data_IF_422054243862
#
_entry.id   IF_422054243862
#
_cell.length_a   1.000
_cell.length_b   1.000
_cell.length_c   1.000
_cell.angle_alpha   90.00
_cell.angle_beta   90.00
_cell.angle_gamma   90.00
#
_symmetry.space_group_name_H-M   'P 1'
#
loop_
_entity.id
_entity.type
_entity.pdbx_description
1 polymer ?
#
# COMPACT_ATOMS: atom_id res chain seq x y z
N UNK A 1 -18.78 -57.56 76.85
CA UNK A 1 -18.43 -57.95 74.97
C UNK A 1 -18.48 -56.79 74.88
N UNK A 2 -19.26 -55.98 74.55
CA UNK A 2 -19.47 -54.84 73.72
C UNK A 2 -18.16 -53.58 74.10
N UNK A 3 -18.03 -53.31 75.14
CA UNK A 3 -16.89 -52.68 75.67
C UNK A 3 -15.50 -52.90 75.04
N UNK A 4 -15.01 -54.26 75.44
CA UNK A 4 -13.94 -54.84 75.19
C UNK A 4 -13.45 -55.13 73.24
N UNK A 5 -14.66 -55.08 72.77
CA UNK A 5 -14.20 -56.26 71.17
C UNK A 5 -14.75 -55.60 70.02
N UNK A 6 -16.11 -54.57 70.48
CA UNK A 6 -16.87 -53.98 69.40
C UNK A 6 -16.32 -51.94 69.24
N UNK A 7 -15.84 -52.02 70.33
CA UNK A 7 -15.43 -49.99 70.50
C UNK A 7 -14.44 -50.48 69.54
N UNK A 8 -12.99 -50.88 70.11
CA UNK A 8 -11.66 -50.60 69.74
C UNK A 8 -12.12 -51.03 67.75
N UNK A 9 -12.98 -52.01 67.59
CA UNK A 9 -12.76 -52.39 65.83
C UNK A 9 -13.54 -51.37 65.39
N UNK A 10 -14.39 -50.24 65.94
CA UNK A 10 -15.01 -49.65 65.09
C UNK A 10 -14.43 -48.32 65.04
N UNK A 11 -13.71 -48.22 66.58
CA UNK A 11 -12.48 -46.78 66.60
C UNK A 11 -11.33 -46.99 65.14
N UNK A 12 -11.00 -48.45 65.16
CA UNK A 12 -9.86 -48.83 63.66
C UNK A 12 -10.22 -48.44 62.81
N UNK A 13 -11.78 -49.31 61.98
CA UNK A 13 -12.49 -48.90 60.83
C UNK A 13 -12.76 -47.26 60.60
N UNK A 14 -13.15 -46.36 61.84
CA UNK A 14 -12.95 -44.94 61.81
C UNK A 14 -11.63 -44.28 61.59
N UNK A 15 -10.79 -44.50 62.34
CA UNK A 15 -9.27 -44.12 61.84
C UNK A 15 -8.71 -44.29 60.81
N UNK A 16 -9.18 -45.58 59.86
CA UNK A 16 -8.50 -46.18 58.55
C UNK A 16 -9.26 -45.04 57.91
N UNK A 17 -10.55 -44.97 57.93
CA UNK A 17 -11.54 -43.99 56.47
C UNK A 17 -10.99 -42.24 56.75
N UNK A 18 -10.52 -42.11 58.29
CA UNK A 18 -9.93 -40.98 58.28
C UNK A 18 -8.58 -40.52 57.66
N UNK A 19 -7.74 -41.73 57.57
CA UNK A 19 -6.36 -42.05 57.09
C UNK A 19 -6.65 -41.46 55.31
N UNK A 20 -7.87 -42.42 54.89
CA UNK A 20 -7.67 -42.57 53.35
C UNK A 20 -8.70 -41.38 53.12
N UNK A 21 -9.57 -40.88 54.00
CA UNK A 21 -10.05 -39.36 53.25
C UNK A 21 -8.92 -38.53 53.40
N UNK A 22 -7.73 -37.82 54.74
CA UNK A 22 -7.03 -36.96 54.79
C UNK A 22 -5.88 -37.45 53.58
N UNK A 23 -5.30 -38.38 52.89
CA UNK A 23 -4.91 -38.59 51.90
C UNK A 23 -5.48 -38.13 50.90
N UNK A 24 -6.67 -38.70 50.79
CA UNK A 24 -7.01 -38.30 49.26
C UNK A 24 -7.66 -36.83 49.04
N UNK A 25 -7.14 -36.11 50.29
CA UNK A 25 -7.56 -34.34 50.37
C UNK A 25 -6.12 -33.89 50.07
N UNK A 26 -5.39 -34.67 50.72
CA UNK A 26 -3.77 -34.25 50.26
C UNK A 26 -3.56 -34.30 48.53
N UNK A 27 -3.72 -35.43 48.69
CA UNK A 27 -3.65 -35.52 46.70
C UNK A 27 -4.51 -34.62 45.60
N UNK A 28 -5.53 -34.61 46.02
CA UNK A 28 -6.53 -33.37 45.68
C UNK A 28 -5.96 -32.05 45.84
N UNK A 29 -5.32 -31.67 47.08
CA UNK A 29 -5.06 -29.82 47.31
C UNK A 29 -3.68 -29.96 46.34
N UNK A 30 -2.63 -31.29 46.25
CA UNK A 30 -1.53 -30.68 45.26
C UNK A 30 -1.82 -31.02 43.88
N UNK A 31 -3.03 -31.68 43.61
CA UNK A 31 -3.62 -31.79 42.26
C UNK A 31 -4.07 -29.84 41.83
N UNK A 32 -4.56 -29.47 42.83
CA UNK A 32 -4.94 -28.44 42.40
C UNK A 32 -3.60 -27.41 42.42
N UNK A 33 -3.13 -27.35 43.25
CA UNK A 33 -1.48 -26.03 43.61
C UNK A 33 -1.07 -26.64 41.75
N UNK A 34 -0.78 -27.91 41.94
CA UNK A 34 -0.10 -28.22 40.21
C UNK A 34 -1.02 -27.90 39.12
N UNK A 35 -2.28 -27.39 39.11
CA UNK A 35 -3.12 -27.22 38.42
C UNK A 35 -2.90 -25.49 37.77
N UNK A 36 -3.04 -24.52 39.31
CA UNK A 36 -2.72 -23.48 39.47
C UNK A 36 -1.35 -22.93 38.98
N UNK A 37 -0.76 -23.48 39.07
CA UNK A 37 0.90 -22.96 38.47
C UNK A 37 1.03 -23.37 37.19
N UNK A 38 0.39 -24.36 36.15
CA UNK A 38 0.11 -24.46 35.26
C UNK A 38 -0.79 -23.56 34.36
N UNK A 39 -1.90 -23.25 34.96
CA UNK A 39 -2.37 -22.04 34.73
C UNK A 39 -1.43 -20.65 34.29
N UNK A 40 -1.30 -20.29 35.53
CA UNK A 40 -0.48 -19.21 35.90
C UNK A 40 0.34 -18.96 34.87
N UNK A 41 1.06 -19.93 34.35
CA UNK A 41 2.88 -20.24 33.21
C UNK A 41 1.79 -20.04 31.79
N UNK A 42 0.54 -20.73 31.77
CA UNK A 42 -0.13 -20.53 30.48
C UNK A 42 -0.58 -19.14 29.99
N UNK A 43 -1.34 -18.21 31.20
CA UNK A 43 -1.76 -16.68 30.94
C UNK A 43 -0.23 -15.88 30.79
N UNK A 44 0.78 -16.44 31.66
CA UNK A 44 2.50 -15.53 30.63
C UNK A 44 2.64 -15.81 29.68
N UNK A 45 2.35 -16.84 29.07
CA UNK A 45 2.49 -17.32 27.84
C UNK A 45 1.26 -16.85 26.61
N UNK A 46 0.30 -16.56 27.15
CA UNK A 46 -0.70 -15.75 26.07
C UNK A 46 -0.60 -14.59 26.47
N UNK A 47 -0.12 -13.99 27.56
CA UNK A 47 -0.01 -12.31 27.64
C UNK A 47 1.04 -12.11 26.64
N UNK A 48 2.25 -12.71 26.59
CA UNK A 48 3.50 -12.34 25.85
C UNK A 48 3.00 -12.62 24.03
N UNK A 49 2.42 -13.94 24.22
CA UNK A 49 1.75 -13.90 22.15
C UNK A 49 1.08 -12.94 22.09
N UNK A 50 -0.04 -12.51 23.04
CA UNK A 50 -0.70 -11.27 22.52
C UNK A 50 -0.19 -9.63 22.30
N UNK A 51 1.10 -9.88 23.10
CA UNK A 51 2.06 -8.40 23.41
C UNK A 51 2.68 -8.34 22.14
N UNK A 52 3.32 -9.89 21.40
CA UNK A 52 3.76 -10.37 20.06
C UNK A 52 3.13 -9.93 18.65
N UNK A 53 1.60 -10.26 18.94
CA UNK A 53 0.86 -9.67 18.11
C UNK A 53 0.11 -8.32 17.26
N UNK A 54 0.17 -7.56 18.90
CA UNK A 54 -0.14 -6.42 18.75
C UNK A 54 1.31 -5.32 17.66
N UNK A 55 2.42 -6.18 18.59
CA UNK A 55 3.83 -5.52 17.80
C UNK A 55 4.04 -5.66 16.22
N UNK A 56 3.34 -6.62 15.79
CA UNK A 56 3.49 -7.68 14.73
C UNK A 56 2.87 -6.39 13.75
N UNK A 57 1.10 -6.30 14.17
CA UNK A 57 0.14 -5.62 13.78
C UNK A 57 0.72 -3.98 13.54
N UNK A 58 1.12 -3.57 14.42
CA UNK A 58 2.01 -1.92 14.37
C UNK A 58 2.94 -1.88 13.35
N UNK A 59 3.26 -2.82 13.20
CA UNK A 59 4.65 -2.48 12.07
C UNK A 59 4.08 -3.00 10.80
N UNK A 60 2.83 -3.95 10.75
CA UNK A 60 2.73 -4.19 9.66
C UNK A 60 1.93 -2.99 9.03
N UNK A 61 1.23 -2.25 10.34
CA UNK A 61 0.39 -1.13 9.70
C UNK A 61 1.24 0.26 9.29
N UNK A 62 2.45 0.37 9.90
CA UNK A 62 3.75 1.27 9.24
C UNK A 62 4.17 0.97 7.93
N UNK A 63 4.37 -0.96 7.81
CA UNK A 63 5.13 -0.73 6.54
C UNK A 63 4.06 -0.35 5.34
N UNK A 64 3.16 -0.79 5.62
CA UNK A 64 1.70 -0.86 4.25
C UNK A 64 1.70 0.82 4.33
N UNK A 65 1.71 1.39 5.60
CA UNK A 65 1.79 2.98 5.43
C UNK A 65 2.97 3.98 4.61
N UNK A 66 3.99 3.11 4.68
CA UNK A 66 5.20 3.37 4.31
C UNK A 66 5.38 3.29 2.44
N UNK A 67 5.14 1.93 2.35
CA UNK A 67 4.90 1.51 0.95
C UNK A 67 3.44 1.96 0.20
N UNK A 68 2.48 2.41 0.87
CA UNK A 68 1.51 2.98 0.14
C UNK A 68 2.19 4.94 -0.32
N UNK A 69 2.84 5.72 0.68
CA UNK A 69 3.44 6.75 0.57
C UNK A 69 4.61 6.72 -0.62
N UNK A 70 5.65 5.80 -0.60
CA UNK A 70 5.86 5.73 -1.84
C UNK A 70 5.72 5.37 -3.01
N UNK A 71 4.38 4.61 -3.00
CA UNK A 71 3.70 4.84 -4.24
C UNK A 71 3.30 5.62 -5.26
N UNK A 72 2.94 6.55 -4.02
CA UNK A 72 2.14 7.87 -4.67
C UNK A 72 3.07 8.70 -5.30
N UNK A 73 4.59 8.84 -4.12
CA UNK A 73 5.34 9.31 -4.85
C UNK A 73 5.76 8.64 -6.43
N UNK A 74 5.79 7.63 -6.50
CA UNK A 74 6.55 7.23 -8.03
C UNK A 74 5.54 7.34 -8.95
N UNK A 75 4.29 7.63 -8.59
CA UNK A 75 3.30 7.82 -9.62
C UNK A 75 3.07 8.79 -9.94
N UNK A 76 3.25 10.28 -8.39
CA UNK A 76 3.49 11.73 -8.95
C UNK A 76 4.88 11.85 -10.27
N UNK A 77 5.59 11.32 -9.66
CA UNK A 77 7.28 11.68 -10.86
C UNK A 77 6.60 11.16 -11.99
N UNK A 78 6.10 9.78 -12.09
CA UNK A 78 5.78 9.26 -13.57
C UNK A 78 4.86 10.07 -14.16
N UNK A 79 3.14 10.37 -13.79
CA UNK A 79 2.93 11.28 -14.36
C UNK A 79 3.50 12.78 -14.53
N UNK A 80 4.38 13.12 -13.74
CA UNK A 80 5.04 14.38 -14.24
C UNK A 80 6.06 14.38 -14.97
N UNK A 81 6.62 13.08 -15.17
CA UNK A 81 7.44 12.64 -16.44
C UNK A 81 6.36 12.55 -17.96
N UNK A 82 5.24 11.79 -17.90
CA UNK A 82 4.37 12.23 -18.89
C UNK A 82 3.88 13.14 -19.36
N UNK A 83 3.58 14.07 -18.89
CA UNK A 83 3.18 15.33 -18.49
C UNK A 83 4.09 15.77 -19.75
N UNK A 84 5.45 15.69 -18.94
CA UNK A 84 6.84 17.09 -19.40
C UNK A 84 6.88 16.25 -21.36
N UNK A 85 6.51 14.84 -21.30
CA UNK A 85 6.99 13.97 -22.65
C UNK A 85 6.27 14.46 -23.55
N UNK A 86 4.53 14.76 -23.34
CA UNK A 86 3.39 15.13 -23.68
C UNK A 86 3.76 16.77 -24.42
N UNK A 87 4.09 17.88 -23.85
CA UNK A 87 4.60 18.80 -23.76
C UNK A 87 5.45 19.13 -24.50
N UNK A 88 6.29 18.62 -24.32
CA UNK A 88 7.45 18.35 -25.59
C UNK A 88 7.22 17.97 -26.96
N UNK A 89 6.80 17.11 -26.93
CA UNK A 89 5.50 16.06 -27.96
C UNK A 89 4.86 16.94 -28.74
N UNK A 90 4.00 17.89 -28.16
CA UNK A 90 2.97 19.10 -28.90
C UNK A 90 3.59 20.48 -29.04
N UNK A 91 4.85 20.47 -28.13
CA UNK A 91 5.48 21.61 -28.83
C UNK A 91 6.41 21.33 -30.19
N UNK A 92 7.10 20.36 -30.25
CA UNK A 92 7.16 19.61 -31.58
C UNK A 92 6.01 19.92 -32.67
N UNK A 93 5.19 19.01 -32.42
CA UNK A 93 4.33 18.79 -33.44
C UNK A 93 3.61 20.66 -33.90
N UNK A 94 2.96 21.23 -33.02
CA UNK A 94 3.25 22.82 -32.69
C UNK A 94 3.86 23.41 -34.01
N UNK A 95 5.29 23.27 -33.94
CA UNK A 95 6.25 23.61 -34.68
C UNK A 95 6.22 22.96 -36.77
N UNK A 96 6.26 22.02 -36.29
CA UNK A 96 5.85 21.12 -37.75
C UNK A 96 4.99 21.27 -38.59
N UNK A 97 3.61 21.79 -37.80
CA UNK A 97 2.59 22.14 -38.33
C UNK A 97 2.13 23.43 -38.41
N UNK A 98 3.05 24.41 -38.29
CA UNK A 98 3.32 26.16 -38.50
C UNK A 98 3.96 25.51 -39.97
N UNK A 99 5.59 24.68 -39.80
CA UNK A 99 5.87 25.03 -41.29
C UNK A 99 5.39 24.60 -42.40
N UNK A 100 4.31 23.29 -42.28
CA UNK A 100 3.21 22.86 -42.93
C UNK A 100 2.56 24.13 -43.40
N UNK A 101 2.44 24.85 -42.65
CA UNK A 101 1.08 25.35 -43.28
C UNK A 101 1.91 26.91 -43.77
N UNK A 102 2.95 27.17 -43.07
CA UNK A 102 3.94 28.35 -44.16
C UNK A 102 3.98 27.51 -45.73
N UNK A 103 4.20 26.81 -46.19
CA UNK A 103 4.86 26.25 -47.02
C UNK A 103 3.31 25.83 -47.80
N UNK A 104 2.29 25.64 -47.33
CA UNK A 104 0.91 25.44 -47.98
C UNK A 104 0.41 26.82 -48.36
N UNK A 105 0.39 28.00 -47.43
CA UNK A 105 0.37 29.13 -47.84
C UNK A 105 0.93 30.55 -48.85
N UNK A 106 2.13 29.42 -49.08
CA UNK A 106 3.11 30.04 -49.83
C UNK A 106 2.52 29.69 -51.50
N UNK A 107 2.12 28.18 -51.42
CA UNK A 107 1.80 27.92 -52.47
C UNK A 107 0.31 28.22 -52.99
N UNK A 108 -0.47 28.50 -51.89
CA UNK A 108 -1.88 28.67 -52.43
C UNK A 108 -1.83 30.59 -52.59
N UNK A 109 -0.83 31.13 -52.34
CA UNK A 109 -1.15 32.55 -52.34
C UNK A 109 0.05 32.78 -54.10
N UNK A 110 1.34 31.62 -54.14
CA UNK A 110 1.58 31.89 -55.88
C UNK A 110 0.51 31.34 -56.44
N UNK A 111 -0.79 30.98 -56.53
CA UNK A 111 -1.78 30.03 -57.41
C UNK A 111 -2.69 31.32 -57.23
N UNK A 112 -3.04 31.94 -56.43
CA UNK A 112 -3.89 33.86 -56.77
C UNK A 112 -2.84 34.37 -57.50
N UNK A 113 -1.87 34.74 -56.99
CA UNK A 113 -1.14 35.80 -57.82
C UNK A 113 -1.30 35.71 -59.01
N UNK A 114 -0.62 33.98 -59.62
CA UNK A 114 -0.53 33.73 -60.73
C UNK A 114 -2.15 33.96 -61.36
N UNK A 115 -3.00 33.97 -61.10
CA UNK A 115 -4.38 33.73 -61.58
C UNK A 115 -4.73 35.55 -61.60
N UNK A 116 -4.42 35.74 -61.14
CA UNK A 116 -4.60 37.42 -61.12
C UNK A 116 -4.04 37.91 -61.98
N UNK A 117 -2.50 38.21 -61.78
CA UNK A 117 -1.52 38.87 -62.86
C UNK A 117 -1.11 38.41 -63.83
N UNK A 118 -1.76 37.49 -64.63
CA UNK A 118 -1.73 36.36 -65.82
C UNK A 118 -0.36 36.15 -66.47
N UNK A 119 0.79 36.41 -65.41
CA UNK A 119 2.12 36.04 -65.92
C UNK A 119 2.15 35.10 -64.87
N UNK A 120 2.91 33.80 -65.62
CA UNK A 120 3.55 32.40 -64.94
C UNK A 120 4.32 32.35 -64.24
N UNK A 121 5.10 33.48 -64.26
CA UNK A 121 6.46 33.51 -63.63
C UNK A 121 6.34 34.28 -61.91
N UNK A 122 6.09 33.47 -61.14
CA UNK A 122 6.40 34.52 -59.52
C UNK A 122 7.90 34.09 -59.33
N UNK A 123 8.20 35.27 -58.59
CA UNK A 123 9.48 34.71 -57.63
C UNK A 123 8.93 34.43 -56.18
N UNK A 124 9.21 32.90 -56.02
CA UNK A 124 8.38 32.43 -55.07
C UNK A 124 9.21 32.85 -54.03
N UNK A 125 10.77 32.98 -53.71
CA UNK A 125 10.96 33.60 -52.71
C UNK A 125 10.25 35.07 -51.89
N UNK A 126 10.05 35.79 -52.83
CA UNK A 126 9.41 37.11 -52.56
C UNK A 126 7.89 37.00 -51.84
N UNK A 127 7.26 35.88 -52.15
CA UNK A 127 6.12 35.63 -51.48
C UNK A 127 6.44 34.68 -49.93
N UNK A 128 7.54 33.71 -50.82
CA UNK A 128 7.95 33.21 -49.21
C UNK A 128 8.24 34.06 -47.92
N UNK A 129 9.06 35.53 -48.08
CA UNK A 129 9.58 36.35 -47.42
C UNK A 129 8.34 37.00 -46.66
N UNK A 130 7.57 36.82 -47.16
CA UNK A 130 5.99 37.72 -46.89
C UNK A 130 5.00 36.73 -45.90
N UNK A 131 4.64 35.61 -46.63
CA UNK A 131 4.15 34.86 -45.91
C UNK A 131 4.85 34.23 -44.55
N UNK A 132 6.27 33.66 -44.06
CA UNK A 132 6.94 33.82 -43.32
C UNK A 132 6.88 34.96 -42.28
N UNK A 133 6.63 36.06 -42.47
CA UNK A 133 7.16 37.11 -42.02
C UNK A 133 5.52 37.41 -41.69
N UNK A 134 4.85 37.37 -42.07
CA UNK A 134 3.13 37.19 -41.40
C UNK A 134 3.23 36.17 -40.19
N UNK A 135 3.38 35.07 -40.14
CA UNK A 135 3.81 34.21 -39.36
C UNK A 135 4.53 34.08 -38.08
N UNK A 136 5.06 35.08 -37.73
CA UNK A 136 6.32 35.58 -37.21
C UNK A 136 6.13 36.79 -36.78
N UNK A 137 5.06 38.01 -37.57
CA UNK A 137 4.87 38.95 -36.35
C UNK A 137 3.12 39.03 -35.89
N UNK A 138 2.33 37.99 -36.09
CA UNK A 138 1.31 37.46 -35.31
C UNK A 138 0.80 36.52 -34.20
N UNK A 139 2.29 35.98 -34.29
CA UNK A 139 2.30 35.15 -32.95
C UNK A 139 3.29 36.05 -32.01
#
# INVERSE_FOLDING_TARGET
MVRCVVVPKVESIISSRLVEHNSALGVSLESCDFLQDKLVKQVVVLEAAQQRARELEQKVVSDLGNAVELAKELLKSGVDEMLTEVDERLESLKREKKEELISLSIDVASMYYAKVSGVGRVKKSRIRELVTGIYEKRL
#
